data_IF_908520771925
#
_entry.id   IF_908520771925
#
_cell.length_a   1.000
_cell.length_b   1.000
_cell.length_c   1.000
_cell.angle_alpha   90.00
_cell.angle_beta   90.00
_cell.angle_gamma   90.00
#
_symmetry.space_group_name_H-M   'P 1'
#
loop_
_entity.id
_entity.type
_entity.pdbx_description
1 polymer ?
#
# COMPACT_ATOMS: atom_id res chain seq x y z
N UNK A 1 13.76 21.79 1.59
CA UNK A 1 13.84 19.80 1.63
C UNK A 1 12.66 19.13 1.34
N UNK A 2 12.36 18.28 0.64
CA UNK A 2 10.98 17.16 0.32
C UNK A 2 11.28 16.36 1.39
N UNK A 3 10.09 16.20 1.86
CA UNK A 3 9.78 14.90 2.90
C UNK A 3 9.89 13.70 1.75
N UNK A 4 10.20 12.74 2.32
CA UNK A 4 10.32 11.46 1.75
C UNK A 4 8.38 10.77 1.25
N UNK A 5 7.76 11.16 0.81
CA UNK A 5 7.01 11.06 0.50
C UNK A 5 6.36 9.60 -0.28
N UNK A 6 5.27 8.68 0.28
CA UNK A 6 5.15 7.39 -0.29
C UNK A 6 4.40 7.49 -1.44
N UNK A 7 4.99 6.07 -2.41
CA UNK A 7 4.11 6.28 -3.68
C UNK A 7 2.72 6.33 -3.89
N UNK A 8 2.11 7.53 -4.44
CA UNK A 8 0.77 7.27 -4.93
C UNK A 8 0.35 6.36 -5.87
N UNK A 9 -0.80 6.23 -4.90
CA UNK A 9 -1.22 4.38 -5.65
C UNK A 9 -2.36 4.93 -6.87
N UNK A 10 -2.83 6.51 -6.66
CA UNK A 10 -3.47 6.84 -8.01
C UNK A 10 -2.56 8.27 -9.06
N UNK A 11 -1.79 7.59 -9.61
CA UNK A 11 -0.52 7.93 -10.53
C UNK A 11 -1.53 8.94 -12.00
N UNK A 12 -2.35 9.25 -12.07
CA UNK A 12 -3.28 10.17 -13.00
C UNK A 12 -4.90 10.23 -12.29
N UNK A 13 -5.14 11.69 -11.76
CA UNK A 13 -6.34 12.17 -11.97
C UNK A 13 -6.42 12.99 -12.61
N UNK A 14 -7.76 13.50 -13.40
CA UNK A 14 -8.18 14.34 -14.15
C UNK A 14 -9.76 15.51 -13.40
N UNK A 15 -8.71 16.80 -13.19
CA UNK A 15 -9.98 18.19 -12.99
C UNK A 15 -10.63 18.50 -14.20
N UNK A 16 -11.62 18.69 -14.13
CA UNK A 16 -12.30 19.30 -15.14
C UNK A 16 -12.62 20.91 -14.28
N UNK A 17 -11.79 22.10 -14.89
CA UNK A 17 -12.11 23.34 -14.32
C UNK A 17 -12.60 24.17 -15.42
N UNK A 18 -13.64 25.14 -14.94
CA UNK A 18 -14.43 26.19 -16.00
C UNK A 18 -13.41 27.28 -15.60
N UNK A 19 -12.52 27.73 -16.36
CA UNK A 19 -11.77 28.87 -16.19
C UNK A 19 -12.28 30.04 -15.78
N UNK A 20 -14.00 30.42 -16.19
CA UNK A 20 -14.43 31.77 -16.16
C UNK A 20 -14.46 31.88 -15.02
N UNK A 21 -14.84 30.59 -13.64
CA UNK A 21 -14.92 31.07 -12.10
C UNK A 21 -13.78 31.43 -11.67
N UNK A 22 -12.41 31.53 -12.10
CA UNK A 22 -11.38 32.23 -11.33
C UNK A 22 -10.62 33.29 -12.10
N UNK A 23 -9.64 33.87 -11.31
CA UNK A 23 -9.20 35.21 -11.28
C UNK A 23 -8.29 34.41 -12.59
N UNK A 24 -7.92 34.95 -13.68
CA UNK A 24 -6.23 34.20 -13.88
C UNK A 24 -6.19 32.87 -13.96
N UNK A 25 -6.91 32.19 -14.57
CA UNK A 25 -6.58 30.82 -14.68
C UNK A 25 -5.34 30.33 -15.22
N UNK A 26 -5.34 30.73 -16.09
CA UNK A 26 -3.76 30.71 -16.85
C UNK A 26 -2.67 30.69 -16.53
N UNK A 27 -2.27 31.79 -15.83
CA UNK A 27 -0.98 32.27 -14.88
C UNK A 27 -0.73 30.92 -13.88
N UNK A 28 -1.96 30.64 -13.27
CA UNK A 28 -1.57 29.50 -12.10
C UNK A 28 -1.48 28.02 -12.32
N UNK A 29 -1.48 27.98 -14.07
CA UNK A 29 -1.94 26.48 -14.83
C UNK A 29 -0.37 26.30 -15.81
N UNK A 30 0.64 27.22 -15.40
CA UNK A 30 2.02 27.44 -16.08
C UNK A 30 3.26 26.05 -14.98
N UNK A 31 2.33 25.51 -13.84
CA UNK A 31 3.49 24.55 -12.97
C UNK A 31 3.80 23.22 -13.86
N UNK A 32 4.81 22.73 -13.27
CA UNK A 32 5.45 21.07 -13.44
C UNK A 32 4.86 20.37 -12.78
N UNK A 33 4.39 19.52 -13.76
CA UNK A 33 3.61 17.92 -13.12
C UNK A 33 2.47 17.76 -13.75
N UNK A 34 1.53 18.69 -13.95
CA UNK A 34 -0.11 18.59 -14.77
C UNK A 34 0.31 18.97 -16.21
N UNK A 35 -0.39 17.76 -16.60
CA UNK A 35 -0.78 17.71 -18.21
C UNK A 35 -2.61 18.49 -17.88
N UNK A 36 -2.61 19.36 -19.15
CA UNK A 36 -3.80 20.19 -19.02
C UNK A 36 -3.96 20.21 -20.77
N UNK A 37 -5.22 20.37 -21.09
CA UNK A 37 -6.00 19.72 -22.11
C UNK A 37 -6.96 21.03 -22.30
N UNK A 38 -7.30 21.45 -23.02
CA UNK A 38 -8.39 22.60 -23.35
C UNK A 38 -9.46 21.21 -24.39
N UNK A 39 -10.77 21.35 -23.82
CA UNK A 39 -11.73 20.77 -24.29
C UNK A 39 -12.92 21.64 -24.52
N UNK A 40 -13.13 22.63 -25.46
CA UNK A 40 -14.03 23.53 -25.90
C UNK A 40 -13.93 24.61 -24.44
N UNK A 41 -14.92 25.11 -23.94
CA UNK A 41 -14.68 26.37 -22.86
C UNK A 41 -14.30 25.91 -21.57
N UNK A 42 -13.99 24.53 -21.16
CA UNK A 42 -13.07 24.15 -19.96
C UNK A 42 -11.80 23.73 -20.56
N UNK A 43 -11.65 23.24 -19.09
CA UNK A 43 -10.06 22.93 -18.90
C UNK A 43 -9.77 21.74 -18.47
N UNK A 44 -9.15 20.67 -19.16
CA UNK A 44 -9.05 19.72 -18.33
C UNK A 44 -7.09 19.14 -17.68
N UNK A 45 -7.07 18.94 -16.30
CA UNK A 45 -5.78 19.01 -15.88
C UNK A 45 -5.76 17.80 -15.36
N UNK A 46 -4.88 17.46 -15.70
CA UNK A 46 -4.27 15.88 -15.45
C UNK A 46 -3.00 15.72 -14.94
N UNK A 47 -2.89 14.72 -13.85
CA UNK A 47 -1.52 14.80 -12.96
C UNK A 47 -1.65 13.65 -12.09
N UNK A 48 -0.84 13.22 -11.10
CA UNK A 48 -0.69 12.70 -9.79
C UNK A 48 -1.87 13.19 -8.70
N UNK A 49 -1.98 12.58 -7.80
CA UNK A 49 -3.10 12.99 -7.21
C UNK A 49 -2.56 14.37 -6.26
N UNK A 50 -1.49 14.27 -5.82
CA UNK A 50 -0.87 15.74 -5.30
C UNK A 50 -0.99 17.11 -6.03
N UNK A 51 -0.24 16.68 -7.46
CA UNK A 51 -0.48 17.73 -8.33
C UNK A 51 -2.39 18.32 -8.39
N UNK A 52 -2.98 17.39 -8.68
CA UNK A 52 -4.16 17.49 -9.25
C UNK A 52 -4.54 18.41 -7.40
N UNK A 53 -4.77 18.04 -6.39
CA UNK A 53 -4.97 18.65 -5.06
C UNK A 53 -4.27 19.51 -4.76
N UNK A 54 -3.13 19.77 -5.17
CA UNK A 54 -2.72 21.50 -5.33
C UNK A 54 -3.24 22.35 -6.57
N UNK A 55 -3.38 22.19 -7.14
CA UNK A 55 -3.70 22.83 -8.35
C UNK A 55 -5.32 23.34 -8.40
N UNK A 56 -6.02 22.06 -7.33
CA UNK A 56 -7.61 22.69 -6.90
C UNK A 56 -7.22 23.67 -6.00
N UNK A 57 -6.55 23.05 -4.95
CA UNK A 57 -6.41 24.76 -3.39
C UNK A 57 -6.11 25.73 -4.24
N UNK A 58 -4.94 25.58 -5.37
CA UNK A 58 -4.46 27.00 -5.38
C UNK A 58 -5.69 27.49 -6.44
N UNK A 59 -6.58 26.98 -7.14
CA UNK A 59 -7.96 27.98 -8.28
C UNK A 59 -8.62 28.31 -6.92
N UNK A 60 -8.93 27.53 -6.03
CA UNK A 60 -9.72 27.93 -4.79
C UNK A 60 -9.10 29.65 -4.49
N UNK A 61 -8.05 29.08 -3.56
CA UNK A 61 -7.83 30.85 -3.84
C UNK A 61 -8.00 32.10 -4.69
N UNK A 62 -8.64 31.68 -5.83
CA UNK A 62 -8.59 32.97 -6.74
C UNK A 62 -10.03 32.83 -7.57
N UNK A 63 -10.69 32.13 -6.45
CA UNK A 63 -12.73 32.26 -7.06
C UNK A 63 -12.85 33.22 -7.33
N UNK A 64 -13.85 33.75 -8.23
CA UNK A 64 -14.11 35.21 -8.33
C UNK A 64 -15.36 36.04 -7.21
N UNK A 65 -15.84 34.67 -6.80
CA UNK A 65 -17.00 35.31 -5.86
C UNK A 65 -17.25 33.93 -4.99
N UNK A 66 -17.20 34.55 -3.81
CA UNK A 66 -17.62 33.99 -2.81
C UNK A 66 -19.14 34.41 -2.70
N UNK A 67 -19.92 33.71 -2.77
CA UNK A 67 -21.77 33.62 -3.05
C UNK A 67 -21.88 33.73 -4.60
N UNK A 68 -23.13 32.66 -4.54
CA UNK A 68 -23.94 32.25 -5.70
C UNK A 68 -23.79 31.97 -7.46
N UNK A 69 -23.24 30.83 -7.74
CA UNK A 69 -24.62 30.11 -8.25
C UNK A 69 -24.28 28.17 -8.40
N UNK A 70 -25.59 27.85 -8.57
CA UNK A 70 -26.46 26.55 -9.29
C UNK A 70 -26.02 26.75 -10.15
N UNK A 71 -25.59 25.12 -11.00
CA UNK A 71 -25.46 25.03 -12.82
C UNK A 71 -24.19 25.27 -13.23
N UNK A 72 -23.51 24.40 -13.55
CA UNK A 72 -23.15 23.71 -14.59
C UNK A 72 -22.61 22.45 -14.64
N UNK A 73 -23.66 21.49 -14.80
CA UNK A 73 -23.89 19.95 -15.77
C UNK A 73 -24.27 19.94 -16.71
N UNK A 74 -23.43 19.62 -17.75
CA UNK A 74 -23.70 19.22 -19.31
C UNK A 74 -22.28 19.78 -19.90
N UNK A 75 -21.92 18.88 -20.56
CA UNK A 75 -21.29 17.22 -20.74
C UNK A 75 -20.73 16.41 -20.30
N UNK A 76 -21.08 15.85 -19.19
CA UNK A 76 -20.59 14.00 -19.24
C UNK A 76 -21.47 13.41 -19.27
N UNK A 77 -20.90 12.30 -20.34
CA UNK A 77 -21.33 11.39 -21.44
C UNK A 77 -20.83 9.52 -20.66
N UNK A 78 -21.51 9.45 -19.47
CA UNK A 78 -21.74 8.16 -19.13
C UNK A 78 -20.80 7.68 -17.98
N UNK A 79 -21.22 8.48 -17.01
CA UNK A 79 -20.85 8.08 -15.13
C UNK A 79 -21.59 9.65 -14.39
N UNK A 80 -22.78 9.64 -14.49
CA UNK A 80 -23.88 10.21 -13.64
C UNK A 80 -25.36 9.69 -13.43
N UNK A 81 -25.50 8.69 -12.67
CA UNK A 81 -26.49 8.90 -11.87
C UNK A 81 -26.27 9.09 -10.48
N UNK A 82 -26.80 9.95 -9.47
CA UNK A 82 -27.92 10.92 -9.36
C UNK A 82 -26.65 11.89 -9.09
N UNK A 83 -26.94 13.36 -9.44
CA UNK A 83 -26.69 14.72 -8.30
C UNK A 83 -27.88 14.63 -7.50
N UNK A 84 -27.59 14.09 -6.94
CA UNK A 84 -28.31 14.52 -5.12
C UNK A 84 -27.47 15.37 -4.36
N UNK A 85 -27.94 16.39 -3.72
CA UNK A 85 -26.88 16.50 -2.67
C UNK A 85 -26.49 15.37 -1.86
N UNK A 86 -25.86 14.46 -1.98
CA UNK A 86 -25.47 13.19 -1.53
C UNK A 86 -24.45 13.10 -0.97
N UNK A 87 -23.76 12.74 0.20
CA UNK A 87 -22.29 12.77 1.11
C UNK A 87 -21.67 11.86 -0.30
N UNK A 88 -20.05 11.79 -0.14
CA UNK A 88 -19.47 10.62 -0.56
C UNK A 88 -19.45 9.26 -0.31
N UNK A 89 -19.49 8.63 -1.59
CA UNK A 89 -20.16 6.95 -1.11
C UNK A 89 -19.40 6.72 0.37
N UNK A 90 -20.20 5.78 1.45
CA UNK A 90 -19.58 5.28 2.48
C UNK A 90 -18.64 4.17 2.27
N UNK A 91 -16.92 4.73 2.92
CA UNK A 91 -16.40 3.56 2.54
C UNK A 91 -16.59 2.28 4.08
N UNK A 92 -16.85 0.91 3.12
CA UNK A 92 -17.10 -0.06 4.11
C UNK A 92 -15.60 -0.34 4.90
N UNK A 93 -15.50 -0.62 6.06
CA UNK A 93 -14.14 -0.77 6.63
C UNK A 93 -14.14 -1.85 7.60
N UNK A 94 -13.56 -2.38 8.08
CA UNK A 94 -12.95 -4.03 9.03
C UNK A 94 -12.84 -2.95 10.03
N UNK A 95 -13.72 -3.02 11.70
CA UNK A 95 -13.48 -2.80 12.96
C UNK A 95 -12.06 -3.03 13.44
N UNK A 96 -11.37 -4.04 13.73
CA UNK A 96 -10.22 -3.75 13.80
C UNK A 96 -9.12 -3.32 13.38
N UNK A 97 -9.00 -2.89 11.99
CA UNK A 97 -8.06 -1.89 11.43
C UNK A 97 -8.50 -0.90 11.56
N UNK A 98 -10.11 -0.19 11.68
CA UNK A 98 -10.25 1.38 12.08
C UNK A 98 -10.01 1.23 13.64
N UNK A 99 -10.35 0.59 14.70
CA UNK A 99 -9.69 0.81 16.00
C UNK A 99 -8.53 1.28 15.97
N UNK A 100 -7.51 0.21 15.35
CA UNK A 100 -5.86 0.30 15.16
C UNK A 100 -5.56 2.00 14.36
N UNK A 101 -6.21 2.22 13.25
CA UNK A 101 -6.33 3.45 12.67
C UNK A 101 -6.40 4.19 13.98
N UNK A 102 -7.92 4.49 14.45
CA UNK A 102 -7.96 5.46 15.09
C UNK A 102 -6.92 5.68 16.62
N UNK A 103 -6.22 5.05 17.12
CA UNK A 103 -5.67 4.93 18.14
C UNK A 103 -3.65 5.14 17.80
N UNK A 104 -3.59 4.08 16.98
CA UNK A 104 -2.24 4.15 16.48
C UNK A 104 -1.77 4.77 15.43
N UNK A 105 -2.76 5.54 14.38
CA UNK A 105 -2.33 6.61 13.68
C UNK A 105 -3.14 7.54 13.32
N UNK A 106 -3.48 7.81 14.56
CA UNK A 106 -4.96 9.27 14.59
C UNK A 106 -4.56 10.68 14.18
N UNK A 107 -2.43 10.76 13.98
CA UNK A 107 -2.12 11.92 13.40
C UNK A 107 -2.67 12.02 12.04
N UNK A 108 -1.77 10.83 11.38
CA UNK A 108 -2.13 10.65 9.70
C UNK A 108 -3.47 10.66 9.38
N UNK A 109 -4.43 9.92 10.43
CA UNK A 109 -5.72 10.27 9.82
C UNK A 109 -6.55 11.73 10.13
N UNK A 110 -6.12 12.59 10.98
CA UNK A 110 -6.21 13.73 11.12
C UNK A 110 -5.88 14.46 9.91
N UNK A 111 -4.59 14.62 9.46
CA UNK A 111 -4.12 14.88 7.85
C UNK A 111 -5.06 14.66 7.08
N UNK A 112 -5.74 13.76 7.02
CA UNK A 112 -6.89 13.55 6.18
C UNK A 112 -8.04 14.44 5.94
N UNK A 113 -8.36 14.51 7.88
CA UNK A 113 -9.27 15.22 8.43
C UNK A 113 -9.32 16.93 7.86
N UNK A 114 -9.81 17.27 7.16
CA UNK A 114 -9.53 18.57 6.65
C UNK A 114 -10.99 19.63 7.09
N UNK A 115 -10.63 21.14 7.97
CA UNK A 115 -11.37 21.87 8.40
C UNK A 115 -12.94 21.42 7.33
N UNK A 116 -13.28 21.49 6.23
CA UNK A 116 -13.85 21.46 5.46
C UNK A 116 -14.87 20.54 5.29
N UNK A 117 -13.85 19.00 5.92
CA UNK A 117 -14.64 17.66 5.60
C UNK A 117 -15.09 17.03 6.56
N UNK A 118 -16.68 16.57 7.01
CA UNK A 118 -16.58 15.88 8.55
C UNK A 118 -16.54 14.68 7.65
N UNK A 119 -15.43 14.23 8.67
CA UNK A 119 -15.07 12.34 8.43
C UNK A 119 -15.81 11.45 9.79
N UNK A 120 -16.52 10.94 10.38
CA UNK A 120 -17.35 10.04 10.76
C UNK A 120 -17.44 8.90 10.45
N UNK A 121 -17.41 7.89 11.79
CA UNK A 121 -17.04 6.29 11.72
C UNK A 121 -18.51 5.77 12.03
N UNK A 122 -19.09 5.13 11.38
CA UNK A 122 -20.07 4.79 12.54
C UNK A 122 -20.61 3.12 11.51
N UNK A 123 -20.85 2.24 12.37
CA UNK A 123 -21.67 0.72 11.70
C UNK A 123 -20.59 0.24 10.68
N UNK A 124 -19.72 0.30 10.85
CA UNK A 124 -18.62 0.00 9.70
C UNK A 124 -18.13 0.74 8.93
N UNK A 125 -18.50 2.11 8.54
CA UNK A 125 -18.48 2.96 7.85
C UNK A 125 -18.08 3.63 7.84
N UNK A 126 -17.12 4.57 6.85
CA UNK A 126 -16.61 6.14 7.52
C UNK A 126 -17.33 6.39 6.18
N UNK A 127 -17.82 8.05 6.62
CA UNK A 127 -18.88 8.72 5.65
C UNK A 127 -17.58 10.15 5.77
N UNK A 128 -17.47 10.84 4.20
CA UNK A 128 -17.09 12.24 4.49
C UNK A 128 -18.39 13.28 3.54
N UNK A 129 -18.98 14.08 4.25
CA UNK A 129 -19.85 15.09 4.82
C UNK A 129 -19.10 16.60 3.96
N UNK A 130 -19.36 17.03 3.38
CA UNK A 130 -19.28 18.41 2.62
C UNK A 130 -19.59 19.22 4.20
N UNK A 131 -18.60 20.36 4.68
CA UNK A 131 -19.33 21.03 6.20
C UNK A 131 -19.57 22.61 5.14
N UNK A 132 -19.62 22.94 3.55
CA UNK A 132 -19.74 23.90 3.16
C UNK A 132 -20.55 23.74 1.87
N UNK A 133 -21.98 24.40 0.99
CA UNK A 133 -22.36 24.25 0.37
C UNK A 133 -21.96 24.20 -1.45
N UNK A 134 -20.49 24.97 -1.30
CA UNK A 134 -19.82 25.33 -2.53
C UNK A 134 -18.67 23.95 -3.07
N UNK A 135 -17.23 23.97 -2.52
CA UNK A 135 -16.20 22.89 -3.28
C UNK A 135 -16.15 22.29 -1.91
N UNK A 136 -16.98 22.08 -0.82
CA UNK A 136 -16.98 20.66 -0.15
C UNK A 136 -17.31 19.30 -0.76
N UNK A 137 -18.10 19.27 -1.34
CA UNK A 137 -18.48 17.90 -2.27
C UNK A 137 -17.10 17.23 -3.14
N UNK A 138 -15.97 17.95 -3.55
CA UNK A 138 -14.94 17.59 -4.25
C UNK A 138 -13.93 17.21 -3.43
N UNK A 139 -14.24 18.42 -2.14
CA UNK A 139 -12.53 18.01 -0.93
C UNK A 139 -13.14 16.63 -0.51
N UNK A 140 -14.26 16.34 0.12
CA UNK A 140 -14.83 15.31 0.69
C UNK A 140 -14.96 14.21 -0.37
N UNK A 141 -14.90 14.16 -1.60
CA UNK A 141 -14.33 13.49 -2.36
C UNK A 141 -12.39 12.60 -2.70
N UNK A 142 -11.94 13.93 -2.58
CA UNK A 142 -10.59 13.68 -2.05
C UNK A 142 -9.94 12.85 -0.60
N UNK A 143 -10.71 13.87 0.41
CA UNK A 143 -10.19 13.06 1.62
C UNK A 143 -10.83 11.57 1.46
N UNK A 144 -12.11 11.37 1.32
CA UNK A 144 -12.19 9.69 0.68
C UNK A 144 -11.33 8.99 0.23
N UNK A 145 -10.95 8.95 -0.73
CA UNK A 145 -9.25 8.73 -2.17
C UNK A 145 -8.26 8.73 -0.83
N UNK A 146 -8.12 9.87 -0.30
CA UNK A 146 -7.22 9.88 0.92
C UNK A 146 -7.04 8.79 1.53
N UNK A 147 -8.26 8.30 2.38
CA UNK A 147 -8.25 7.68 3.43
C UNK A 147 -8.77 6.63 3.05
N UNK A 148 -8.89 5.80 1.80
CA UNK A 148 -9.18 4.68 1.23
C UNK A 148 -8.15 4.08 0.80
N UNK A 149 -6.94 4.68 0.24
CA UNK A 149 -5.69 5.03 -0.15
C UNK A 149 -4.70 4.25 1.61
N UNK A 150 -4.77 5.22 2.37
CA UNK A 150 -4.30 5.04 3.76
C UNK A 150 -4.82 3.86 4.62
N UNK A 151 -5.87 3.65 4.28
CA UNK A 151 -6.79 2.30 4.93
C UNK A 151 -6.13 1.08 4.44
N UNK A 152 -5.87 1.04 3.04
CA UNK A 152 -5.76 -0.38 2.52
C UNK A 152 -4.23 -0.28 2.67
N UNK A 153 -3.53 0.70 2.89
CA UNK A 153 -2.07 0.11 2.88
C UNK A 153 -2.11 -0.45 4.63
N UNK A 154 -2.36 0.15 5.24
CA UNK A 154 -2.36 -0.54 6.58
C UNK A 154 -3.25 -1.51 6.72
N UNK A 155 -4.10 -2.07 6.40
CA UNK A 155 -5.20 -3.37 6.29
C UNK A 155 -4.32 -4.44 5.55
N UNK A 156 -3.13 -4.17 4.63
CA UNK A 156 -2.32 -5.16 3.62
C UNK A 156 -1.90 -5.24 5.02
N UNK A 157 -0.67 -4.24 6.04
CA UNK A 157 0.40 -4.96 6.73
C UNK A 157 -0.16 -4.95 8.43
N UNK A 158 -0.80 -5.09 8.22
CA UNK A 158 -1.76 -5.35 9.72
C UNK A 158 -1.91 -7.02 9.80
N UNK A 159 -1.61 -7.27 11.18
CA UNK A 159 -1.94 -9.04 11.36
C UNK A 159 -2.44 -8.96 12.76
N UNK A 160 -4.09 -9.48 13.33
CA UNK A 160 -4.32 -9.84 14.33
C UNK A 160 -3.72 -11.55 14.75
N UNK A 161 -2.86 -11.48 16.16
CA UNK A 161 -2.70 -13.05 16.87
C UNK A 161 -3.37 -12.93 18.17
N UNK A 162 -3.72 -13.85 18.44
CA UNK A 162 -4.30 -14.21 19.64
C UNK A 162 -3.31 -15.16 20.71
N UNK A 163 -2.95 -14.75 22.05
CA UNK A 163 -1.68 -15.10 23.15
C UNK A 163 -2.56 -15.33 24.08
N UNK A 164 -2.33 -16.47 24.90
CA UNK A 164 -2.64 -17.27 26.46
C UNK A 164 -1.39 -16.34 27.17
N UNK A 165 -1.92 -15.36 27.49
CA UNK A 165 -1.27 -14.39 28.79
C UNK A 165 -1.73 -13.80 30.34
N UNK A 166 -1.09 -14.07 30.74
CA UNK A 166 -1.37 -13.67 32.20
C UNK A 166 -1.80 -11.93 32.37
N UNK A 167 -2.51 -11.68 33.19
CA UNK A 167 -2.92 -10.01 32.95
C UNK A 167 -1.74 -9.25 33.83
N UNK A 168 -0.86 -10.04 34.40
CA UNK A 168 -0.09 -9.71 35.50
C UNK A 168 1.35 -9.10 34.11
N UNK A 169 1.46 -10.01 33.16
CA UNK A 169 2.60 -9.51 31.99
C UNK A 169 1.92 -8.81 31.30
N UNK A 170 1.19 -8.85 31.07
CA UNK A 170 0.48 -7.78 30.00
C UNK A 170 0.96 -5.94 30.12
N UNK A 171 0.72 -5.78 30.97
CA UNK A 171 0.90 -3.85 31.41
C UNK A 171 2.58 -3.53 30.87
N UNK A 172 3.73 -4.92 31.18
CA UNK A 172 4.80 -4.01 30.96
C UNK A 172 4.91 -4.85 29.27
N UNK A 173 4.41 -5.36 28.70
CA UNK A 173 5.09 -5.50 27.85
C UNK A 173 4.38 -4.85 26.82
N UNK A 174 2.75 -4.21 26.39
CA UNK A 174 2.29 -3.48 25.86
C UNK A 174 3.16 -1.98 26.08
N UNK A 175 3.73 -1.55 26.99
CA UNK A 175 4.64 -0.58 27.17
C UNK A 175 6.01 -0.51 26.38
N UNK A 176 6.58 -2.12 26.12
CA UNK A 176 7.89 -1.99 25.29
C UNK A 176 7.37 -2.34 23.73
N UNK A 177 5.93 -2.56 23.32
CA UNK A 177 5.49 -2.60 22.31
C UNK A 177 4.47 -1.69 21.59
N UNK A 178 4.80 -0.10 22.04
CA UNK A 178 3.39 0.71 21.94
C UNK A 178 3.02 0.72 20.70
N UNK A 179 3.36 0.50 19.60
CA UNK A 179 2.29 0.15 18.44
C UNK A 179 1.75 -1.19 18.09
N UNK A 180 2.05 -2.17 19.06
CA UNK A 180 0.64 -3.09 19.32
C UNK A 180 -0.62 -2.53 19.75
N UNK A 181 -1.90 -3.12 19.35
CA UNK A 181 -3.51 -2.45 19.49
C UNK A 181 -3.77 -3.85 20.38
N UNK A 182 -4.11 -3.92 21.79
CA UNK A 182 -5.00 -4.79 21.81
C UNK A 182 -6.55 -4.63 22.16
N UNK A 183 -6.65 -5.98 21.67
CA UNK A 183 -8.40 -6.32 21.92
C UNK A 183 -8.53 -7.16 22.81
N UNK A 184 -9.63 -6.77 23.63
CA UNK A 184 -9.67 -7.66 24.90
C UNK A 184 -11.52 -8.11 24.37
N UNK A 185 -11.59 -9.58 24.10
CA UNK A 185 -12.63 -10.19 24.03
C UNK A 185 -13.45 -10.22 25.40
N UNK A 186 -14.48 -10.05 25.02
CA UNK A 186 -16.00 -9.77 26.12
C UNK A 186 -16.05 -11.26 26.30
N UNK A 187 -15.36 -12.22 27.22
CA UNK A 187 -15.74 -13.30 28.05
C UNK A 187 -14.46 -13.73 28.38
N UNK A 188 -14.31 -14.73 29.55
CA UNK A 188 -13.86 -15.44 30.34
C UNK A 188 -12.89 -16.02 30.00
N UNK A 189 -11.38 -15.72 29.58
CA UNK A 189 -10.34 -16.82 29.70
C UNK A 189 -8.81 -15.56 29.55
N UNK A 190 -7.88 -16.04 29.48
CA UNK A 190 -6.58 -15.45 29.58
C UNK A 190 -6.02 -15.08 28.60
N UNK A 191 -6.66 -15.35 27.44
CA UNK A 191 -6.49 -14.75 26.07
C UNK A 191 -6.81 -13.58 25.18
N UNK A 192 -5.93 -12.89 25.03
CA UNK A 192 -5.72 -11.64 24.54
C UNK A 192 -5.34 -11.81 22.82
N UNK A 193 -6.11 -10.54 22.18
CA UNK A 193 -5.68 -10.26 20.71
C UNK A 193 -4.48 -9.31 20.54
N UNK A 194 -4.21 -9.42 20.32
CA UNK A 194 -2.88 -8.35 19.63
C UNK A 194 -3.13 -8.07 17.98
N UNK A 195 -3.12 -6.82 17.75
CA UNK A 195 -3.16 -6.41 16.23
C UNK A 195 -2.05 -5.71 16.38
N UNK A 196 -1.44 -5.91 14.98
CA UNK A 196 -0.19 -4.89 14.95
C UNK A 196 0.41 -5.59 13.42
N UNK A 197 1.65 -4.66 12.36
CA UNK A 197 2.29 -5.16 11.77
C UNK A 197 2.79 -6.06 11.96
N UNK A 198 3.14 -6.99 10.64
CA UNK A 198 4.00 -8.54 10.93
C UNK A 198 5.03 -8.49 11.90
N UNK A 199 6.40 -6.92 11.43
CA UNK A 199 8.00 -6.99 12.36
C UNK A 199 7.27 -6.61 14.01
N UNK A 200 6.63 -5.59 14.08
CA UNK A 200 5.93 -5.62 15.55
C UNK A 200 5.56 -7.08 16.43
N UNK A 201 4.56 -8.15 15.38
CA UNK A 201 4.21 -9.51 16.07
C UNK A 201 4.82 -10.12 16.24
N UNK A 202 6.60 -10.87 14.95
CA UNK A 202 7.27 -11.12 15.19
C UNK A 202 8.34 -10.78 16.36
N UNK A 203 8.75 -9.81 16.34
CA UNK A 203 9.28 -9.42 17.78
C UNK A 203 9.11 -9.19 18.86
N UNK A 204 7.49 -8.88 19.19
CA UNK A 204 6.83 -9.86 20.44
C UNK A 204 6.97 -11.15 20.60
N UNK A 205 7.33 -12.26 19.61
CA UNK A 205 6.81 -13.89 19.81
C UNK A 205 8.19 -13.79 20.09
N UNK A 206 9.52 -13.80 19.47
CA UNK A 206 10.83 -13.51 19.87
C UNK A 206 10.46 -13.40 21.36
N UNK A 207 10.43 -12.05 21.75
CA UNK A 207 10.06 -11.59 23.06
C UNK A 207 9.93 -12.63 24.01
N UNK A 208 8.58 -13.48 23.81
CA UNK A 208 7.89 -14.72 24.35
C UNK A 208 8.24 -15.63 24.77
N UNK A 209 9.68 -16.48 23.51
CA UNK A 209 10.33 -17.35 23.74
C UNK A 209 11.84 -17.18 23.98
N UNK A 210 12.31 -15.82 24.26
CA UNK A 210 13.38 -15.59 25.19
C UNK A 210 13.15 -16.11 26.47
N UNK A 211 14.10 -17.08 27.08
CA UNK A 211 14.19 -17.00 28.75
C UNK A 211 13.92 -16.10 29.33
N UNK A 212 13.51 -15.74 30.51
CA UNK A 212 13.54 -14.49 31.13
C UNK A 212 14.53 -14.53 32.15
N UNK A 213 16.07 -13.73 31.36
CA UNK A 213 16.96 -13.31 32.15
C UNK A 213 16.43 -12.21 33.13
N UNK A 214 15.74 -12.73 34.17
CA UNK A 214 15.18 -11.53 35.26
C UNK A 214 16.51 -11.35 35.86
N UNK A 215 17.66 -10.85 35.81
CA UNK A 215 18.37 -9.75 36.86
C UNK A 215 18.27 -8.59 36.92
N UNK A 216 18.05 -8.13 38.33
CA UNK A 216 17.84 -7.28 39.06
C UNK A 216 19.58 -6.56 38.75
N UNK A 217 19.24 -5.34 39.46
CA UNK A 217 20.55 -3.84 38.43
C UNK A 217 21.91 -4.80 39.58
N UNK A 218 23.11 -4.83 39.64
CA UNK A 218 23.95 -4.92 40.63
C UNK A 218 24.95 -3.83 39.59
N UNK A 219 24.86 -2.28 40.23
CA UNK A 219 26.26 -1.64 40.14
C UNK A 219 27.17 -2.33 40.03
N UNK A 220 28.36 -1.62 39.70
CA UNK A 220 29.81 -1.70 39.27
C UNK A 220 29.98 -0.37 38.71
N UNK A 221 30.64 0.28 39.51
CA UNK A 221 31.31 2.06 38.89
C UNK A 221 32.17 1.60 38.33
N UNK A 222 32.59 3.07 37.08
CA UNK A 222 34.16 3.71 36.89
C UNK A 222 34.04 5.00 36.91
N UNK A 223 34.13 5.66 38.30
CA UNK A 223 34.79 7.01 38.47
C UNK A 223 34.29 8.20 37.37
N UNK A 224 33.44 9.18 37.82
CA UNK A 224 33.68 10.67 37.58
C UNK A 224 35.02 11.46 38.31
N UNK A 225 35.43 12.11 37.07
CA UNK A 225 36.18 13.45 37.67
C UNK A 225 36.38 14.13 36.41
N UNK A 226 35.08 15.36 35.91
CA UNK A 226 35.16 16.89 36.30
C UNK A 226 35.81 17.13 35.97
N UNK A 227 35.70 18.81 34.84
CA UNK A 227 35.04 19.63 35.02
C UNK A 227 34.25 20.52 33.41
N UNK A 228 32.96 21.17 33.78
CA UNK A 228 32.39 21.97 33.28
C UNK A 228 32.42 22.44 31.74
N UNK A 229 31.50 22.77 31.05
CA UNK A 229 30.34 23.81 31.70
C UNK A 229 29.21 23.32 30.01
N UNK A 230 28.15 23.45 30.93
CA UNK A 230 26.79 23.34 30.18
C UNK A 230 26.39 24.51 28.81
N UNK A 231 25.97 24.20 27.97
CA UNK A 231 24.80 24.15 27.84
C UNK A 231 24.11 23.48 26.36
N UNK A 232 22.80 23.06 26.48
CA UNK A 232 21.87 22.30 25.42
C UNK A 232 21.89 22.78 24.48
N UNK A 233 21.80 21.47 23.39
CA UNK A 233 20.75 21.56 22.56
C UNK A 233 21.09 20.14 21.74
N UNK A 234 19.89 19.75 21.23
CA UNK A 234 19.01 18.59 20.79
C UNK A 234 20.02 18.52 19.09
N UNK A 235 20.70 17.89 18.54
CA UNK A 235 20.59 17.88 17.33
C UNK A 235 20.81 16.19 17.02
N UNK A 236 20.14 16.14 15.92
CA UNK A 236 20.25 15.64 15.02
C UNK A 236 21.46 14.77 14.47
N UNK A 237 22.33 13.71 14.68
CA UNK A 237 23.33 13.02 14.29
C UNK A 237 22.87 12.04 13.26
N UNK A 238 22.62 13.37 11.90
CA UNK A 238 22.59 13.09 10.82
C UNK A 238 24.28 12.37 10.75
N UNK A 239 24.14 11.07 11.04
CA UNK A 239 25.94 10.75 10.21
C UNK A 239 25.58 11.03 8.58
N UNK A 240 27.04 11.41 7.96
CA UNK A 240 27.02 11.53 6.51
C UNK A 240 27.32 10.00 6.28
N UNK A 241 26.43 9.59 5.27
CA UNK A 241 26.95 7.96 4.88
C UNK A 241 28.30 7.64 4.86
N UNK A 242 28.43 6.61 5.66
CA UNK A 242 29.96 5.82 5.73
C UNK A 242 29.84 5.89 4.32
N UNK A 243 30.21 6.49 3.39
CA UNK A 243 30.70 6.23 1.86
C UNK A 243 31.90 5.19 2.04
N UNK A 244 31.74 3.87 1.83
CA UNK A 244 32.51 2.63 2.52
C UNK A 244 32.31 1.90 2.78
N UNK A 245 31.07 1.63 3.80
CA UNK A 245 30.58 0.63 4.58
C UNK A 245 29.47 -0.32 3.45
N UNK A 246 29.91 -2.10 3.34
CA UNK A 246 28.63 -2.74 2.76
C UNK A 246 27.99 -3.29 3.40
N UNK A 247 26.45 -3.29 3.24
CA UNK A 247 25.56 -3.41 3.65
C UNK A 247 25.22 -5.06 3.66
N UNK A 248 26.12 -5.77 3.07
CA UNK A 248 25.51 -6.83 2.96
C UNK A 248 26.76 -7.51 4.13
N UNK A 249 27.79 -8.05 4.35
CA UNK A 249 29.19 -7.90 5.37
C UNK A 249 28.90 -6.69 6.26
N UNK A 250 28.76 -5.74 6.53
CA UNK A 250 29.08 -5.05 7.61
C UNK A 250 30.42 -3.92 7.43
N UNK A 251 31.07 -4.81 6.87
CA UNK A 251 32.70 -4.55 6.60
C UNK A 251 32.87 -3.24 6.26
N UNK A 252 34.11 -2.60 6.26
CA UNK A 252 34.51 -1.61 5.37
C UNK A 252 34.54 -2.35 3.46
N UNK A 253 34.49 -1.84 2.49
CA UNK A 253 34.67 -2.00 0.97
C UNK A 253 36.01 -1.32 0.44
N UNK A 254 36.76 -2.36 0.62
CA UNK A 254 38.02 -2.06 -0.29
C UNK A 254 37.47 -1.66 -1.42
N UNK A 255 38.49 -0.37 -1.63
CA UNK A 255 37.76 -0.05 -3.23
C UNK A 255 38.09 -0.53 -4.46
N UNK A 256 38.96 -1.18 -4.36
CA UNK A 256 39.34 -2.01 -5.73
C UNK A 256 38.78 -3.53 -5.73
N UNK A 257 37.83 -3.41 -4.72
CA UNK A 257 36.51 -4.48 -4.53
C UNK A 257 35.16 -4.10 -4.67
N UNK A 258 35.36 -2.89 -4.75
CA UNK A 258 34.00 -2.57 -4.58
C UNK A 258 33.49 -2.01 -5.93
N UNK A 259 32.26 -2.70 -5.95
CA UNK A 259 31.13 -2.62 -7.22
C UNK A 259 29.92 -1.81 -6.93
N UNK A 260 29.24 -0.99 -7.86
CA UNK A 260 28.46 0.29 -7.97
C UNK A 260 27.40 -0.31 -8.95
N UNK A 261 26.04 -0.28 -8.40
CA UNK A 261 25.12 -0.43 -9.19
C UNK A 261 24.85 0.16 -10.03
N UNK A 262 24.40 0.62 -11.63
CA UNK A 262 24.44 1.41 -12.63
C UNK A 262 23.22 2.36 -11.89
N UNK A 263 22.01 1.02 -12.31
CA UNK A 263 20.86 1.99 -12.15
C UNK A 263 20.66 3.25 -10.53
N UNK A 264 20.70 2.75 -9.68
CA UNK A 264 20.57 2.59 -8.49
C UNK A 264 22.02 3.85 -7.48
N UNK A 265 22.87 3.52 -7.80
CA UNK A 265 24.22 4.14 -7.53
C UNK A 265 25.00 3.45 -6.27
N UNK A 266 24.08 2.05 -5.67
CA UNK A 266 24.33 1.95 -4.30
C UNK A 266 25.83 0.49 -4.57
N UNK A 267 26.76 1.35 -3.49
CA UNK A 267 27.68 0.20 -3.69
C UNK A 267 28.03 -0.81 -2.67
N UNK A 268 28.70 -2.21 -3.24
CA UNK A 268 29.01 -3.22 -2.08
C UNK A 268 30.38 -3.88 -2.75
N UNK A 269 30.65 -4.96 -1.85
CA UNK A 269 32.06 -5.93 -2.00
C UNK A 269 31.46 -6.38 -2.54
N UNK A 270 32.10 -7.02 -4.36
CA UNK A 270 31.78 -7.47 -5.66
C UNK A 270 31.38 -8.97 -4.79
N UNK A 271 32.15 -10.04 -4.15
CA UNK A 271 31.68 -11.06 -3.97
C UNK A 271 30.51 -11.20 -2.82
N UNK A 272 30.25 -10.31 -2.27
CA UNK A 272 29.05 -9.72 -1.58
C UNK A 272 27.68 -9.65 -2.58
N UNK A 273 27.80 -8.88 -3.67
CA UNK A 273 27.06 -8.53 -4.59
C UNK A 273 26.85 -9.84 -5.68
N UNK A 274 27.94 -10.28 -5.94
CA UNK A 274 27.39 -12.16 -6.76
C UNK A 274 26.99 -12.85 -5.78
N UNK A 275 27.24 -12.62 -4.45
CA UNK A 275 26.33 -14.17 -3.68
C UNK A 275 24.75 -13.62 -3.69
N UNK A 276 24.38 -12.23 -3.25
CA UNK A 276 23.20 -11.87 -3.79
C UNK A 276 22.24 -11.79 -4.76
N UNK A 277 22.85 -11.48 -5.97
CA UNK A 277 22.55 -11.56 -7.10
C UNK A 277 22.81 -13.16 -7.54
N UNK A 278 22.72 -13.96 -7.49
CA UNK A 278 22.87 -15.67 -7.65
C UNK A 278 21.40 -16.24 -6.49
N UNK A 279 21.17 -15.14 -5.27
CA UNK A 279 19.98 -15.78 -4.79
C UNK A 279 18.29 -14.87 -5.56
N UNK A 280 18.67 -13.41 -5.67
CA UNK A 280 17.86 -12.35 -6.13
C UNK A 280 18.68 -11.26 -6.81
N UNK A 281 18.58 -11.20 -8.05
CA UNK A 281 18.81 -9.85 -8.46
C UNK A 281 18.64 -8.71 -8.45
N UNK A 282 18.51 -8.51 -7.53
CA UNK A 282 17.78 -6.80 -6.97
C UNK A 282 18.94 -5.99 -5.96
N UNK A 283 19.18 -5.15 -6.16
CA UNK A 283 20.12 -4.04 -5.54
C UNK A 283 19.53 -4.50 -3.57
N UNK A 284 20.31 -5.53 -2.75
CA UNK A 284 20.05 -5.25 -1.62
C UNK A 284 19.62 -3.90 -0.82
N UNK A 285 19.60 -2.95 -1.21
CA UNK A 285 19.32 -1.82 -0.07
C UNK A 285 18.43 -1.24 -0.75
N UNK A 286 17.91 -1.04 -2.61
CA UNK A 286 16.68 -0.18 -3.02
C UNK A 286 15.63 -1.21 -3.56
N UNK A 287 16.21 -2.40 -3.98
CA UNK A 287 15.09 -3.30 -3.86
C UNK A 287 15.05 -3.24 -6.04
N UNK A 288 15.66 -2.28 -5.95
CA UNK A 288 15.67 -2.18 -7.75
C UNK A 288 16.74 -3.65 -8.74
N UNK A 289 15.74 -3.53 -9.64
CA UNK A 289 15.62 -5.14 -10.25
C UNK A 289 16.73 -5.11 -11.19
N UNK A 290 18.08 -5.98 -11.37
CA UNK A 290 19.24 -6.07 -12.45
C UNK A 290 19.06 -7.55 -13.09
N UNK A 291 18.09 -7.94 -12.96
CA UNK A 291 18.09 -9.54 -14.21
C UNK A 291 16.53 -9.69 -13.86
N UNK A 292 16.26 -11.23 -14.22
CA UNK A 292 15.58 -12.10 -14.43
C UNK A 292 14.59 -12.26 -12.90
N UNK A 293 13.82 -11.67 -12.02
CA UNK A 293 12.67 -11.88 -11.32
C UNK A 293 12.66 -13.81 -11.61
N UNK A 294 12.78 -14.58 -10.67
CA UNK A 294 12.30 -15.70 -10.40
C UNK A 294 11.63 -15.98 -8.99
N UNK A 295 10.36 -16.35 -8.92
CA UNK A 295 9.69 -16.13 -7.55
C UNK A 295 9.41 -17.92 -7.11
N UNK A 296 8.87 -18.30 -6.43
CA UNK A 296 8.60 -19.15 -5.62
C UNK A 296 7.07 -20.22 -5.54
N UNK A 297 6.41 -19.44 -6.33
CA UNK A 297 5.41 -20.47 -6.76
C UNK A 297 5.51 -21.58 -6.98
N UNK A 298 4.91 -22.34 -6.24
CA UNK A 298 5.30 -24.23 -6.77
C UNK A 298 4.81 -24.40 -7.89
N UNK A 299 4.89 -25.87 -8.46
CA UNK A 299 4.55 -26.27 -10.04
C UNK A 299 3.34 -26.46 -10.05
N UNK A 300 2.72 -25.78 -10.86
CA UNK A 300 1.07 -25.78 -11.18
C UNK A 300 0.69 -25.86 -12.30
N UNK A 301 -0.56 -25.04 -13.19
CA UNK A 301 -0.91 -25.11 -13.80
C UNK A 301 -2.12 -23.80 -14.40
N UNK A 302 -1.78 -23.40 -15.52
CA UNK A 302 -2.62 -21.78 -15.96
C UNK A 302 -3.18 -22.05 -17.16
N UNK A 303 -4.56 -21.76 -16.94
CA UNK A 303 -5.41 -22.41 -17.82
C UNK A 303 -6.26 -21.06 -18.34
N UNK A 304 -6.80 -21.18 -19.82
CA UNK A 304 -7.44 -19.69 -20.47
C UNK A 304 -8.45 -20.38 -20.71
N UNK A 305 -9.59 -19.88 -20.58
CA UNK A 305 -11.02 -20.17 -21.53
C UNK A 305 -11.52 -18.48 -21.98
N UNK A 306 -12.53 -18.40 -22.79
CA UNK A 306 -12.79 -17.44 -23.29
C UNK A 306 -14.65 -17.83 -23.18
N UNK A 307 -14.92 -16.35 -22.78
CA UNK A 307 -16.68 -16.42 -22.52
C UNK A 307 -17.39 -15.22 -22.81
N UNK A 308 -18.62 -15.78 -23.48
CA UNK A 308 -19.14 -14.42 -24.42
C UNK A 308 -19.82 -12.83 -23.37
N UNK A 309 -19.76 -13.87 -21.93
CA UNK A 309 -20.47 -12.30 -21.08
C UNK A 309 -19.45 -11.36 -20.88
N UNK A 310 -20.41 -10.19 -20.84
CA UNK A 310 -19.25 -8.74 -20.53
C UNK A 310 -18.91 -8.90 -18.66
N UNK A 311 -18.21 -8.56 -18.77
CA UNK A 311 -17.94 -7.66 -17.13
C UNK A 311 -18.83 -6.49 -17.09
N UNK A 312 -18.95 -5.66 -15.81
CA UNK A 312 -19.16 -4.81 -15.72
C UNK A 312 -18.29 -3.77 -16.05
N UNK A 313 -18.67 -2.45 -16.69
CA UNK A 313 -17.71 -1.77 -17.15
C UNK A 313 -16.52 -2.04 -18.37
N UNK A 314 -17.34 -3.08 -18.79
CA UNK A 314 -16.58 -3.80 -20.72
C UNK A 314 -17.57 -4.10 -21.23
N UNK A 315 -18.94 -3.85 -21.24
CA UNK A 315 -20.41 -4.07 -22.02
C UNK A 315 -19.86 -4.82 -23.41
N UNK A 316 -18.71 -4.20 -24.46
CA UNK A 316 -18.63 -4.54 -25.54
C UNK A 316 -17.69 -5.40 -25.63
N UNK A 317 -17.40 -6.36 -24.87
CA UNK A 317 -16.35 -7.21 -24.47
C UNK A 317 -16.41 -8.68 -23.97
N UNK A 318 -16.00 -9.78 -24.67
CA UNK A 318 -16.12 -10.60 -23.21
C UNK A 318 -15.44 -11.22 -22.24
N UNK A 319 -15.15 -12.01 -21.50
CA UNK A 319 -14.65 -12.27 -20.74
C UNK A 319 -13.27 -13.42 -21.14
N UNK A 320 -12.01 -13.06 -20.36
CA UNK A 320 -11.32 -14.00 -20.31
C UNK A 320 -11.30 -14.67 -18.69
N UNK A 321 -11.34 -15.99 -18.53
CA UNK A 321 -10.87 -16.45 -17.24
C UNK A 321 -10.08 -17.47 -17.22
N UNK A 322 -9.23 -16.81 -16.17
CA UNK A 322 -7.83 -17.79 -15.93
C UNK A 322 -8.34 -18.77 -14.98
N UNK A 323 -7.60 -20.07 -15.07
CA UNK A 323 -7.63 -20.84 -14.10
C UNK A 323 -6.81 -21.49 -13.69
N UNK A 324 -6.16 -21.43 -12.34
CA UNK A 324 -4.78 -21.56 -11.63
C UNK A 324 -5.27 -22.48 -10.59
N UNK A 325 -4.36 -24.11 -11.13
CA UNK A 325 -4.21 -25.01 -10.16
C UNK A 325 -2.76 -25.44 -10.12
N UNK A 326 -2.74 -25.18 -8.70
CA UNK A 326 -1.75 -25.33 -7.88
C UNK A 326 -1.82 -26.74 -6.64
N UNK A 327 -1.27 -27.95 -7.33
CA UNK A 327 -1.36 -28.82 -6.28
C UNK A 327 -1.12 -28.82 -5.00
N UNK A 328 -1.23 -29.94 -3.68
CA UNK A 328 -0.85 -29.98 -2.81
C UNK A 328 0.53 -30.69 -3.06
N UNK A 329 1.57 -30.12 -1.96
CA UNK A 329 3.02 -30.78 -2.23
C UNK A 329 4.12 -30.78 -1.10
N UNK A 330 5.26 -30.75 -1.27
CA UNK A 330 6.23 -30.87 -0.15
C UNK A 330 6.92 -29.04 -1.01
N UNK A 331 7.32 -28.50 0.07
CA UNK A 331 7.91 -27.33 0.23
C UNK A 331 9.30 -27.71 -0.26
N UNK A 332 10.05 -26.81 -1.15
CA UNK A 332 11.45 -26.99 -1.28
C UNK A 332 12.35 -25.90 -0.81
N UNK A 333 13.63 -26.17 -0.97
CA UNK A 333 14.38 -24.69 -0.08
C UNK A 333 14.20 -23.33 -0.14
N UNK A 334 13.14 -23.05 -1.27
CA UNK A 334 13.28 -21.59 -1.38
C UNK A 334 11.86 -21.62 -0.76
N UNK A 335 11.23 -22.19 -0.08
CA UNK A 335 9.81 -21.86 0.58
C UNK A 335 10.07 -21.77 2.24
N UNK A 336 9.08 -21.35 2.75
CA UNK A 336 9.13 -21.09 4.73
C UNK A 336 10.23 -22.38 4.94
N UNK A 337 9.60 -23.41 5.06
CA UNK A 337 9.53 -24.92 5.88
C UNK A 337 9.99 -25.91 5.00
N UNK A 338 10.89 -25.96 4.77
CA UNK A 338 11.50 -26.98 2.89
C UNK A 338 11.57 -28.21 3.96
N UNK A 339 11.11 -29.44 3.22
CA UNK A 339 10.76 -30.49 3.50
C UNK A 339 9.34 -30.68 4.26
N UNK A 340 8.41 -29.65 4.64
CA UNK A 340 6.96 -29.33 5.35
C UNK A 340 6.36 -29.64 4.06
N UNK A 341 4.86 -30.03 3.90
CA UNK A 341 4.14 -30.04 3.38
C UNK A 341 3.47 -28.93 3.10
N UNK A 342 2.49 -28.69 2.15
CA UNK A 342 2.01 -27.15 1.63
C UNK A 342 0.72 -27.87 1.41
N UNK A 343 -0.33 -27.01 1.31
CA UNK A 343 -1.71 -26.94 0.79
C UNK A 343 -2.18 -26.41 -0.28
N UNK A 344 -2.18 -27.01 -1.52
CA UNK A 344 -2.64 -26.19 -2.79
C UNK A 344 -3.56 -25.49 -2.93
N UNK A 345 -3.86 -24.63 -4.28
CA UNK A 345 -4.99 -23.88 -4.50
C UNK A 345 -5.63 -24.21 -5.75
N UNK A 346 -6.79 -23.61 -5.63
CA UNK A 346 -7.39 -23.55 -7.04
C UNK A 346 -8.03 -22.28 -7.27
N UNK A 347 -7.60 -21.36 -7.93
CA UNK A 347 -8.55 -20.19 -7.95
C UNK A 347 -8.66 -19.64 -9.94
N UNK A 348 -9.72 -19.09 -9.60
CA UNK A 348 -10.39 -18.39 -10.78
C UNK A 348 -10.04 -16.93 -10.95
N UNK A 349 -9.47 -16.39 -11.57
CA UNK A 349 -9.08 -14.66 -12.08
C UNK A 349 -9.84 -14.59 -13.42
N UNK A 350 -10.62 -13.37 -13.60
CA UNK A 350 -11.17 -12.92 -14.49
C UNK A 350 -10.67 -11.37 -15.35
N UNK A 351 -10.40 -11.39 -16.72
CA UNK A 351 -9.99 -9.88 -17.88
C UNK A 351 -11.33 -9.94 -18.41
N UNK A 352 -11.35 -8.38 -19.06
CA UNK A 352 -12.15 -8.03 -20.23
C UNK A 352 -11.48 -8.94 -21.20
N UNK A 353 -12.00 -9.72 -21.94
CA UNK A 353 -11.32 -9.59 -23.68
C UNK A 353 -11.20 -8.56 -24.63
N UNK A 354 -10.58 -7.68 -24.07
CA UNK A 354 -10.46 -6.61 -24.56
C UNK A 354 -8.83 -6.52 -24.94
N UNK A 355 -8.12 -5.46 -25.78
CA UNK A 355 -7.10 -5.48 -26.43
C UNK A 355 -6.10 -5.29 -24.74
N UNK A 356 -6.54 -4.18 -24.18
CA UNK A 356 -5.57 -4.33 -22.69
C UNK A 356 -5.97 -5.48 -21.88
N UNK A 357 -7.03 -5.95 -21.61
CA UNK A 357 -6.80 -7.30 -21.36
C UNK A 357 -6.11 -8.34 -21.85
N UNK A 358 -6.14 -8.92 -23.08
CA UNK A 358 -5.23 -9.10 -24.04
C UNK A 358 -3.63 -9.53 -23.17
N UNK A 359 -3.17 -8.00 -23.31
CA UNK A 359 -2.02 -7.42 -22.87
C UNK A 359 -1.94 -7.76 -21.43
N UNK A 360 -2.77 -7.76 -20.63
CA UNK A 360 -2.72 -7.75 -18.84
C UNK A 360 -2.37 -9.55 -19.08
N UNK A 361 -3.14 -10.69 -19.78
CA UNK A 361 -3.27 -11.85 -19.87
C UNK A 361 -1.64 -12.32 -20.29
N UNK A 362 -1.38 -11.46 -21.03
CA UNK A 362 0.61 -12.28 -21.47
C UNK A 362 1.54 -11.84 -20.61
N UNK A 363 1.40 -11.09 -19.95
CA UNK A 363 2.30 -10.47 -18.42
C UNK A 363 1.81 -11.18 -17.77
N UNK A 364 0.73 -11.77 -17.29
CA UNK A 364 0.57 -12.44 -16.47
C UNK A 364 0.64 -13.96 -16.81
N UNK A 365 0.61 -14.70 -17.68
CA UNK A 365 1.27 -15.93 -18.49
C UNK A 365 2.39 -16.09 -17.89
N UNK A 366 3.67 -14.67 -18.41
CA UNK A 366 4.86 -14.45 -17.99
C UNK A 366 5.29 -14.71 -17.06
N UNK A 367 4.51 -13.91 -15.46
CA UNK A 367 4.73 -13.87 -14.33
C UNK A 367 4.32 -15.39 -13.70
N UNK A 368 3.56 -16.16 -14.21
CA UNK A 368 3.40 -17.54 -14.20
C UNK A 368 4.96 -18.50 -14.35
N UNK A 369 5.00 -18.21 -15.85
CA UNK A 369 6.48 -18.77 -16.22
C UNK A 369 6.81 -18.82 -14.92
N UNK A 370 7.42 -17.46 -14.40
CA UNK A 370 8.53 -16.91 -13.72
C UNK A 370 8.48 -17.22 -12.39
N UNK A 371 7.12 -18.33 -11.69
CA UNK A 371 7.07 -18.28 -10.89
C UNK A 371 6.50 -17.19 -9.38
N UNK A 372 6.61 -15.99 -9.82
CA UNK A 372 5.47 -14.66 -9.73
C UNK A 372 3.75 -14.88 -9.13
N UNK A 373 3.17 -15.27 -9.58
CA UNK A 373 1.89 -15.45 -9.22
C UNK A 373 1.69 -15.24 -7.46
N UNK A 374 2.16 -16.96 -7.40
CA UNK A 374 1.75 -17.52 -6.25
C UNK A 374 3.33 -17.40 -5.46
N UNK A 375 3.08 -17.81 -4.18
CA UNK A 375 3.97 -18.35 -3.45
C UNK A 375 3.37 -19.67 -2.15
N UNK A 376 4.89 -19.70 -1.53
CA UNK A 376 3.72 -20.64 0.01
C UNK A 376 4.15 -19.77 1.04
N UNK A 377 3.12 -19.55 1.83
CA UNK A 377 3.15 -19.11 2.96
C UNK A 377 2.46 -18.37 3.59
N UNK A 378 1.83 -18.10 4.47
CA UNK A 378 0.56 -17.92 5.64
C UNK A 378 -0.44 -16.93 4.86
N UNK A 379 -1.74 -16.99 4.90
CA UNK A 379 -2.92 -16.70 3.99
C UNK A 379 -3.50 -15.50 5.09
N UNK A 380 -3.36 -14.09 4.21
CA UNK A 380 -3.46 -13.19 5.36
C UNK A 380 -5.25 -13.03 5.86
N UNK A 381 -5.85 -13.66 4.80
CA UNK A 381 -7.39 -14.03 5.33
C UNK A 381 -7.73 -15.06 6.43
N UNK A 382 -7.32 -16.39 5.98
CA UNK A 382 -7.39 -17.21 6.02
C UNK A 382 -6.49 -17.61 7.75
N UNK A 383 -5.27 -16.82 7.87
CA UNK A 383 -4.32 -17.29 8.73
C UNK A 383 -3.80 -18.63 8.58
N UNK A 384 -4.01 -19.32 7.64
CA UNK A 384 -3.16 -20.77 7.88
C UNK A 384 -1.90 -20.44 7.29
N UNK A 385 -0.86 -21.11 7.86
CA UNK A 385 0.57 -21.35 7.40
C UNK A 385 0.63 -22.84 6.40
N UNK A 386 2.04 -22.78 5.56
CA UNK A 386 2.13 -23.91 5.05
C UNK A 386 0.93 -23.88 3.33
N UNK A 387 0.31 -22.59 2.91
CA UNK A 387 -0.08 -22.71 1.99
C UNK A 387 0.01 -22.19 0.75
N UNK A 388 -0.31 -22.09 -0.43
CA UNK A 388 -0.41 -21.20 -1.37
C UNK A 388 -1.21 -19.90 -1.18
N UNK A 389 -0.47 -19.00 -1.65
CA UNK A 389 -1.43 -17.77 -1.63
C UNK A 389 -0.61 -17.14 -2.37
N UNK A 390 -1.87 -15.57 -2.94
CA UNK A 390 -1.18 -14.96 -3.87
C UNK A 390 0.50 -13.88 -3.62
N UNK A 391 0.83 -13.36 -4.68
CA UNK A 391 2.95 -12.90 -4.23
C UNK A 391 2.46 -11.38 -4.48
N UNK A 392 1.33 -10.39 -4.48
CA UNK A 392 1.39 -9.47 -4.47
C UNK A 392 0.55 -8.88 -6.20
N UNK A 393 0.86 -10.02 -6.44
CA UNK A 393 -0.20 -9.26 -7.82
C UNK A 393 -1.64 -9.58 -7.93
N UNK A 394 -2.39 -8.51 -7.70
CA UNK A 394 -3.84 -8.91 -7.66
C UNK A 394 -4.35 -9.37 -8.92
N UNK A 395 -5.47 -10.18 -8.18
CA UNK A 395 -6.48 -10.76 -9.65
C UNK A 395 -7.70 -10.26 -9.40
N UNK A 396 -8.46 -10.31 -10.29
CA UNK A 396 -10.45 -10.32 -10.12
C UNK A 396 -10.42 -11.65 -9.97
N UNK A 397 -11.23 -12.08 -8.75
CA UNK A 397 -11.29 -13.89 -8.42
C UNK A 397 -13.18 -13.11 -8.48
N UNK A 398 -13.80 -12.01 -8.13
CA UNK A 398 -15.43 -12.01 -8.87
C UNK A 398 -15.33 -11.20 -9.90
N UNK A 399 -16.51 -11.58 -10.22
CA UNK A 399 -17.06 -10.55 -12.04
C UNK A 399 -18.04 -9.43 -11.28
N UNK A 400 -18.44 -9.65 -9.74
CA UNK A 400 -19.30 -8.31 -9.50
C UNK A 400 -18.62 -7.83 -8.24
N UNK A 401 -19.43 -7.17 -7.63
CA UNK A 401 -19.35 -6.30 -6.47
C UNK A 401 -17.97 -5.22 -6.11
N UNK A 402 -17.52 -5.43 -7.35
CA UNK A 402 -16.27 -3.91 -7.27
C UNK A 402 -15.10 -4.52 -6.82
N UNK A 403 -14.05 -3.88 -6.31
CA UNK A 403 -12.89 -3.31 -5.81
C UNK A 403 -12.51 -4.33 -4.40
N UNK A 404 -14.00 -3.85 -3.30
CA UNK A 404 -13.64 -4.31 -2.38
C UNK A 404 -14.09 -6.08 -2.50
N UNK A 405 -14.65 -6.31 -2.98
CA UNK A 405 -15.39 -8.04 -3.60
C UNK A 405 -14.00 -8.73 -4.57
N UNK A 406 -12.85 -7.84 -4.64
CA UNK A 406 -12.32 -8.17 -5.55
C UNK A 406 -13.18 -8.46 -7.30
N UNK A 407 -13.81 -7.78 -7.42
CA UNK A 407 -14.57 -8.13 -8.81
C UNK A 407 -14.91 -6.91 -9.53
N UNK A 408 -15.47 -6.30 -10.65
CA UNK A 408 -16.04 -5.22 -11.23
C UNK A 408 -17.24 -5.10 -10.89
N UNK A 409 -17.45 -3.47 -11.46
CA UNK A 409 -16.34 -2.95 -11.61
C UNK A 409 -15.36 -2.31 -11.39
N UNK A 410 -14.15 -2.23 -12.12
CA UNK A 410 -13.14 -1.34 -11.39
C UNK A 410 -12.20 -0.86 -12.34
N UNK A 411 -12.50 0.34 -12.80
CA UNK A 411 -11.41 0.99 -14.29
C UNK A 411 -10.33 1.22 -13.99
N UNK A 412 -9.68 1.21 -12.94
CA UNK A 412 -8.28 1.05 -12.64
C UNK A 412 -7.84 -0.10 -12.47
N UNK A 413 -8.65 -1.24 -12.09
CA UNK A 413 -7.57 -2.70 -12.17
C UNK A 413 -6.63 -3.13 -13.41
N UNK A 414 -7.22 -2.66 -14.58
CA UNK A 414 -5.68 -3.17 -15.83
C UNK A 414 -4.77 -2.50 -15.75
N UNK A 415 -4.77 -1.12 -15.14
CA UNK A 415 -3.55 -0.45 -14.96
C UNK A 415 -3.13 -0.35 -14.01
N UNK A 416 -3.53 -0.71 -12.68
CA UNK A 416 -2.66 -1.27 -11.43
C UNK A 416 -2.28 -2.61 -11.23
N UNK A 417 -2.48 -3.29 -11.94
CA UNK A 417 -1.93 -4.85 -11.89
C UNK A 417 -0.97 -5.01 -13.22
N UNK A 418 -0.59 -4.12 -14.17
CA UNK A 418 0.14 -3.76 -15.02
C UNK A 418 1.64 -2.80 -14.03
N UNK A 419 1.35 -2.18 -13.22
CA UNK A 419 2.24 -1.61 -12.65
C UNK A 419 2.77 -2.76 -11.30
N UNK A 420 2.25 -3.56 -10.97
CA UNK A 420 2.55 -4.45 -9.93
C UNK A 420 3.37 -5.37 -11.09
N UNK A 421 2.91 -5.97 -11.99
CA UNK A 421 3.65 -6.58 -12.80
C UNK A 421 4.74 -5.84 -12.91
N UNK A 422 5.10 -4.69 -13.61
CA UNK A 422 6.37 -3.91 -14.02
C UNK A 422 7.06 -3.85 -12.22
N UNK A 423 6.60 -3.58 -11.37
CA UNK A 423 7.64 -3.75 -10.11
C UNK A 423 8.02 -4.71 -9.88
N UNK A 424 7.55 -6.62 -10.39
CA UNK A 424 8.29 -7.52 -9.77
C UNK A 424 9.01 -7.87 -11.76
N UNK A 425 9.55 -7.20 -12.41
CA UNK A 425 10.10 -7.03 -13.33
C UNK A 425 9.20 -7.32 -14.94
N UNK A 426 7.88 -7.38 -14.87
CA UNK A 426 7.39 -8.36 -15.70
C UNK A 426 6.78 -6.82 -16.89
N UNK A 427 7.09 -6.72 -17.89
CA UNK A 427 6.90 -5.57 -18.96
C UNK A 427 6.48 -6.12 -20.37
#
# INVERSE_FOLDING_TARGET
MAEPYLPEIFTNLALLVDPETFLEPHTLLKKTGVKIEERGSRLKISGTFKDIENTYLELQGTCKERKKYESVVTHASNIMKSASSEPAEPVEVNSVIMNYIAEKCSEELNKIKRPEVSVKYYKKQVTFHPQDSGHGAILALLARERFVTFYQKIATELQTRSYCLDANQLQPLLAKFPELLLSTGQSKTDEITLTGRFISLEKFEQFLKSPLKMSSPRKISYSVDTRATASSQVLQSKTPDKEGTCSICLEDMVQSQMKTLEKCKHSFCTDCLKRAFKIKPVCPTCGVIYGALKGTQPEGKMKVTYDQFSLPGYEKYGTITIHYVIPDGLQGNEHPNPGQPYHGAVRLAYLPDSPEGKKVLQLLKRAFEQRLIFTVGRSSTTGKSNVVTWNDIHHKTSCTGGPTAYGYPDPDYLKRVQEELKVKGIY
#
